data_IF_610001674368
#
_entry.id   IF_610001674368
#
_cell.length_a   1.000
_cell.length_b   1.000
_cell.length_c   1.000
_cell.angle_alpha   90.00
_cell.angle_beta   90.00
_cell.angle_gamma   90.00
#
_symmetry.space_group_name_H-M   'P 1'
#
loop_
_entity.id
_entity.type
_entity.pdbx_description
1 polymer ?
#
# COMPACT_ATOMS: atom_id res chain seq x y z
N UNK A 1 1.88 23.32 -6.84
CA UNK A 1 1.39 22.54 -5.88
C UNK A 1 1.56 21.37 -5.59
N UNK A 2 1.68 20.94 -4.38
CA UNK A 2 2.00 18.88 -4.20
C UNK A 2 0.91 18.31 -4.25
N UNK A 3 0.67 17.28 -4.64
CA UNK A 3 0.06 16.15 -4.88
C UNK A 3 -0.79 15.64 -3.39
N UNK A 4 0.34 15.76 -2.42
CA UNK A 4 0.22 15.52 -1.08
C UNK A 4 -0.55 16.31 -0.60
N UNK A 5 -0.67 17.90 -0.65
CA UNK A 5 -1.45 18.90 -0.50
C UNK A 5 -3.06 18.90 -0.76
N UNK A 6 -3.60 18.94 -1.92
CA UNK A 6 -4.62 18.59 -2.85
C UNK A 6 -5.35 16.90 -1.77
N UNK A 7 -4.41 16.13 -1.50
CA UNK A 7 -5.49 14.90 -0.29
C UNK A 7 -5.56 15.51 0.82
N UNK A 8 -5.01 16.26 1.58
CA UNK A 8 -5.04 16.59 3.00
C UNK A 8 -6.09 17.89 2.83
N UNK A 9 -6.41 18.40 1.96
CA UNK A 9 -7.61 19.22 1.63
C UNK A 9 -9.06 18.74 1.32
N UNK A 10 -8.58 17.88 0.01
CA UNK A 10 -9.72 16.95 -0.92
C UNK A 10 -10.22 16.03 0.24
N UNK A 11 -10.06 15.25 1.16
CA UNK A 11 -10.37 14.27 2.03
C UNK A 11 -11.93 13.92 2.34
N UNK A 12 -12.36 15.28 2.10
CA UNK A 12 -14.07 15.17 2.71
C UNK A 12 -14.86 14.66 1.61
N UNK A 13 -14.50 14.39 0.09
CA UNK A 13 -15.39 13.94 -0.98
C UNK A 13 -14.49 12.94 -1.83
N UNK A 14 -14.75 11.83 -1.58
CA UNK A 14 -14.84 10.26 -2.19
C UNK A 14 -14.34 9.26 -1.53
N UNK A 15 -15.13 8.55 -0.62
CA UNK A 15 -15.57 7.02 -0.49
C UNK A 15 -15.60 6.33 -1.97
N UNK A 16 -14.92 6.41 -2.57
CA UNK A 16 -15.33 5.72 -3.86
C UNK A 16 -15.15 4.14 -3.41
N UNK A 17 -16.35 3.16 -3.42
CA UNK A 17 -16.50 2.05 -3.25
C UNK A 17 -16.57 1.40 -4.84
N UNK A 18 -15.60 2.27 -5.40
CA UNK A 18 -15.66 1.48 -7.17
C UNK A 18 -14.40 0.52 -7.26
N UNK A 19 -14.02 -0.81 -7.76
CA UNK A 19 -12.95 -1.39 -7.98
C UNK A 19 -12.09 -2.45 -7.31
N UNK A 20 -12.84 -3.00 -5.94
CA UNK A 20 -12.08 -4.37 -6.14
C UNK A 20 -11.55 -5.36 -7.18
N UNK A 21 -11.77 -4.26 -8.50
CA UNK A 21 -10.94 -5.33 -9.25
C UNK A 21 -9.80 -5.14 -9.85
N UNK A 22 -8.67 -5.81 -9.43
CA UNK A 22 -7.31 -5.46 -9.66
C UNK A 22 -6.81 -4.86 -11.29
N UNK A 23 -6.18 -3.92 -11.37
CA UNK A 23 -6.31 -3.09 -12.65
C UNK A 23 -5.46 -4.08 -13.39
N UNK A 24 -5.99 -4.44 -14.66
CA UNK A 24 -5.74 -5.24 -15.86
C UNK A 24 -3.48 -4.91 -15.72
N UNK A 25 -3.17 -4.30 -15.51
CA UNK A 25 -1.68 -4.03 -15.39
C UNK A 25 -1.33 -2.87 -14.66
N UNK A 26 -0.41 -3.04 -13.99
CA UNK A 26 0.31 -2.35 -12.96
C UNK A 26 1.66 -1.19 -13.25
N UNK A 27 1.53 -0.06 -12.99
CA UNK A 27 2.40 1.13 -13.65
C UNK A 27 3.95 0.78 -13.13
N UNK A 28 3.64 0.34 -11.77
CA UNK A 28 5.26 0.46 -11.01
C UNK A 28 4.48 -0.41 -9.70
N UNK A 29 5.68 -0.99 -9.65
CA UNK A 29 5.81 -2.66 -8.22
C UNK A 29 6.69 -1.61 -6.94
N UNK A 30 5.84 -2.06 -5.82
CA UNK A 30 6.62 -1.90 -4.66
C UNK A 30 6.70 -2.84 -3.64
N UNK A 31 7.81 -2.87 -2.83
CA UNK A 31 8.47 -3.51 -2.15
C UNK A 31 8.54 -2.96 -0.57
N UNK A 32 7.85 -3.21 0.16
CA UNK A 32 7.43 -2.42 1.27
C UNK A 32 8.23 -2.97 2.03
N UNK A 33 9.42 -3.01 2.81
CA UNK A 33 10.30 -3.75 3.63
C UNK A 33 9.71 -3.30 5.32
N UNK A 34 9.10 -4.08 5.98
CA UNK A 34 8.51 -3.30 7.30
C UNK A 34 7.22 -2.79 7.02
N UNK A 35 6.50 -3.90 6.37
CA UNK A 35 4.58 -3.24 6.41
C UNK A 35 4.02 -3.63 7.25
N UNK A 36 4.50 -3.17 8.55
CA UNK A 36 3.46 -3.39 9.39
C UNK A 36 4.40 -1.93 10.69
N UNK A 37 5.68 -1.51 10.21
CA UNK A 37 5.93 -0.38 11.27
C UNK A 37 5.25 0.56 10.72
N UNK A 38 5.38 2.12 11.37
CA UNK A 38 4.97 3.46 11.04
C UNK A 38 4.56 3.72 9.92
N UNK A 39 5.64 3.71 9.34
CA UNK A 39 6.02 4.27 7.43
C UNK A 39 5.33 3.24 6.84
N UNK A 40 5.77 2.08 6.36
CA UNK A 40 5.22 0.47 6.10
C UNK A 40 3.86 0.51 5.79
N UNK A 41 3.27 0.83 7.25
CA UNK A 41 1.41 1.10 6.80
C UNK A 41 0.89 1.92 6.25
N UNK A 42 1.52 3.34 6.52
CA UNK A 42 0.76 4.16 5.95
C UNK A 42 1.20 4.25 4.14
N UNK A 43 2.36 3.66 4.11
CA UNK A 43 2.81 2.90 2.13
C UNK A 43 1.50 1.98 1.59
N UNK A 44 1.66 0.82 2.79
CA UNK A 44 0.27 0.20 2.43
C UNK A 44 -1.11 0.52 2.03
N UNK A 45 -1.29 1.71 2.57
CA UNK A 45 -2.40 2.86 2.48
C UNK A 45 -2.47 3.99 0.85
N UNK A 46 -1.31 3.80 0.86
CA UNK A 46 -1.27 4.72 -0.13
C UNK A 46 -1.13 4.72 -1.64
N UNK A 47 -0.10 3.62 -1.42
CA UNK A 47 0.24 3.37 -2.48
C UNK A 47 -1.02 2.90 -3.39
N UNK A 48 -1.97 2.07 -3.42
CA UNK A 48 -2.95 1.20 -3.97
C UNK A 48 -4.38 2.23 -4.39
N UNK A 49 -3.76 3.84 -3.79
CA UNK A 49 -4.47 4.88 -4.18
C UNK A 49 -4.90 5.26 -5.57
N UNK A 50 -5.70 5.40 -6.59
CA UNK A 50 -5.62 6.02 -8.03
C UNK A 50 -4.97 7.43 -8.04
N UNK A 51 -4.64 8.16 -7.17
CA UNK A 51 -4.07 9.30 -6.78
C UNK A 51 -2.82 9.04 -6.90
N UNK A 52 -2.12 8.33 -6.30
CA UNK A 52 -0.64 8.01 -6.04
C UNK A 52 -0.15 8.28 -7.51
N UNK A 53 0.87 9.23 -7.03
CA UNK A 53 2.24 9.31 -8.58
C UNK A 53 2.74 8.04 -8.81
N UNK A 54 2.67 7.33 -10.44
CA UNK A 54 3.48 6.23 -10.67
C UNK A 54 2.44 5.01 -10.59
N UNK A 55 1.52 5.49 -9.84
CA UNK A 55 0.61 4.23 -10.11
C UNK A 55 -0.65 3.68 -11.41
N UNK A 56 -0.98 2.79 -11.42
CA UNK A 56 -1.82 2.04 -10.46
C UNK A 56 -0.18 0.93 -9.91
N UNK A 57 -0.45 0.90 -8.39
CA UNK A 57 0.21 0.33 -7.99
C UNK A 57 0.45 -1.31 -7.55
N UNK A 58 1.31 -2.41 -7.82
CA UNK A 58 1.40 -3.70 -7.42
C UNK A 58 1.64 -3.92 -6.09
N UNK A 59 1.49 -4.26 -4.77
CA UNK A 59 2.32 -4.14 -3.44
C UNK A 59 2.58 -5.19 -3.10
N UNK A 60 3.97 -5.09 -2.61
CA UNK A 60 4.50 -6.32 -1.83
C UNK A 60 4.73 -5.94 -0.30
N UNK A 61 3.64 -6.38 0.69
CA UNK A 61 4.73 -6.32 2.04
C UNK A 61 4.83 -6.75 2.80
N UNK A 62 6.25 -6.86 3.38
CA UNK A 62 7.27 -7.86 3.80
C UNK A 62 7.22 -7.63 5.59
N UNK A 63 7.09 -8.35 6.28
CA UNK A 63 7.34 -8.30 7.60
C UNK A 63 7.65 -9.73 8.79
N UNK A 64 8.51 -9.59 9.96
CA UNK A 64 8.81 -10.69 10.29
C UNK A 64 7.89 -11.38 10.88
N UNK A 65 6.93 -11.07 11.45
CA UNK A 65 5.56 -11.43 12.31
C UNK A 65 4.22 -11.53 11.07
N UNK A 66 3.63 -12.56 11.42
CA UNK A 66 2.49 -12.93 10.83
C UNK A 66 1.40 -11.60 10.51
N UNK A 67 0.86 -11.91 9.61
CA UNK A 67 -0.31 -10.51 9.06
C UNK A 67 -1.22 -10.31 10.23
N UNK A 68 -1.07 -9.12 10.67
CA UNK A 68 -1.82 -8.82 12.15
C UNK A 68 -3.10 -8.13 11.70
N UNK A 69 -4.67 -8.57 12.05
CA UNK A 69 -5.53 -8.22 11.63
C UNK A 69 -6.27 -6.68 11.41
N UNK A 70 -5.59 -5.96 12.24
CA UNK A 70 -5.80 -4.80 11.26
C UNK A 70 -5.08 -4.01 10.27
N UNK A 71 -4.16 -4.98 9.38
CA UNK A 71 -3.37 -4.79 8.65
C UNK A 71 -4.07 -5.60 7.03
N UNK A 72 -4.95 -6.57 7.46
CA UNK A 72 -5.64 -7.22 6.12
C UNK A 72 -6.31 -6.32 5.62
N UNK A 73 -7.09 -5.44 5.50
CA UNK A 73 -7.87 -4.80 4.47
C UNK A 73 -6.59 -4.32 3.56
N UNK A 74 -5.81 -3.85 3.27
CA UNK A 74 -4.21 -3.28 2.75
C UNK A 74 -4.70 -4.26 1.43
N UNK A 75 -4.92 -3.91 0.40
CA UNK A 75 -4.70 -4.67 -1.22
C UNK A 75 -2.95 -4.96 -1.46
N UNK A 76 -2.17 -5.31 -0.16
CA UNK A 76 -0.76 -5.65 -0.50
C UNK A 76 -1.04 -7.69 -0.23
N UNK A 77 0.14 -7.54 -1.00
CA UNK A 77 0.83 -9.22 -0.94
C UNK A 77 1.59 -9.23 0.14
N UNK A 78 1.12 -10.27 1.19
CA UNK A 78 1.62 -10.11 2.22
C UNK A 78 2.63 -11.12 2.30
N UNK A 79 4.07 -10.66 2.76
CA UNK A 79 5.57 -12.13 2.46
C UNK A 79 5.71 -11.85 4.14
N UNK A 80 5.49 -12.72 5.27
CA UNK A 80 6.32 -13.19 6.17
C UNK A 80 7.73 -13.90 6.06
N UNK A 81 8.35 -13.24 6.29
CA UNK A 81 10.42 -13.08 6.33
C UNK A 81 10.88 -12.54 6.95
N UNK A 82 12.08 -13.04 7.55
CA UNK A 82 13.20 -12.42 8.57
C UNK A 82 14.09 -12.19 7.38
N UNK A 83 14.00 -10.85 6.66
CA UNK A 83 15.12 -10.18 6.48
C UNK A 83 16.67 -10.54 6.71
N UNK A 84 16.78 -10.72 7.85
CA UNK A 84 18.04 -10.74 8.53
C UNK A 84 18.33 -12.32 8.26
N UNK A 85 17.67 -13.32 8.05
CA UNK A 85 18.52 -14.65 7.81
C UNK A 85 18.27 -14.36 6.18
N UNK A 86 19.77 -14.73 5.66
CA UNK A 86 20.06 -14.77 4.44
C UNK A 86 19.33 -16.13 3.28
N UNK A 87 19.30 -17.10 4.04
CA UNK A 87 18.68 -18.75 3.43
C UNK A 87 17.11 -18.74 3.30
#
# INVERSE_FOLDING_TARGET
MSWWWLRSIGAAKKKSEEDHEAPRSYQSVGLVIGVTGIVGNSLAEILPLSDTPGGPWKGYGVARRPRPNWNKDYPFEYIQCDVSDPQ
#
